data_IF_262900879503
#
_entry.id   IF_262900879503
#
_cell.length_a   1.000
_cell.length_b   1.000
_cell.length_c   1.000
_cell.angle_alpha   90.00
_cell.angle_beta   90.00
_cell.angle_gamma   90.00
#
_symmetry.space_group_name_H-M   'P 1'
#
loop_
_entity.id
_entity.type
_entity.pdbx_description
1 polymer ?
#
# COMPACT_ATOMS: atom_id res chain seq x y z
N UNK A 1 14.14 -13.49 -2.14
CA UNK A 1 13.25 -12.38 -1.98
C UNK A 1 11.76 -12.74 -1.04
N UNK A 2 11.31 -13.84 -1.53
CA UNK A 2 9.76 -14.00 -0.50
C UNK A 2 10.79 -14.64 0.98
N UNK A 3 10.02 -14.43 1.66
CA UNK A 3 10.45 -14.59 2.92
C UNK A 3 9.57 -15.77 3.59
N UNK A 4 7.94 -15.63 3.58
CA UNK A 4 7.14 -16.19 3.90
C UNK A 4 5.73 -16.76 3.08
N UNK A 5 5.16 -18.11 3.10
CA UNK A 5 4.08 -17.93 1.63
C UNK A 5 3.01 -18.68 2.90
N UNK A 6 2.16 -17.63 3.09
CA UNK A 6 1.08 -18.21 3.63
C UNK A 6 0.01 -18.92 3.32
N UNK A 7 -0.61 -19.67 3.77
CA UNK A 7 -1.63 -20.26 3.49
C UNK A 7 -2.79 -19.98 4.73
N UNK A 8 -2.50 -19.34 5.56
CA UNK A 8 -3.45 -19.18 6.61
C UNK A 8 -3.62 -17.81 7.14
N UNK A 9 -5.20 -17.03 7.03
CA UNK A 9 -5.20 -15.52 7.12
C UNK A 9 -6.28 -15.42 8.31
N UNK A 10 -6.57 -14.87 9.33
CA UNK A 10 -6.48 -14.74 10.38
C UNK A 10 -6.87 -13.18 10.30
N UNK A 11 -9.00 -13.11 10.45
CA UNK A 11 -9.61 -11.60 10.51
C UNK A 11 -10.31 -11.73 11.58
N UNK A 12 -9.91 -10.76 12.80
CA UNK A 12 -10.77 -10.45 13.99
C UNK A 12 -11.39 -9.18 14.02
N UNK A 13 -12.57 -9.44 14.42
CA UNK A 13 -13.40 -8.24 14.87
C UNK A 13 -13.54 -8.19 16.32
N UNK A 14 -14.32 -7.28 17.10
CA UNK A 14 -14.46 -7.04 18.36
C UNK A 14 -14.77 -8.60 19.41
N UNK A 15 -15.79 -9.45 18.57
CA UNK A 15 -15.69 -10.77 19.24
C UNK A 15 -16.27 -12.12 18.32
N UNK A 16 -15.89 -11.44 17.31
CA UNK A 16 -15.86 -12.67 16.16
C UNK A 16 -14.30 -12.72 15.60
N UNK A 17 -13.81 -14.41 14.91
CA UNK A 17 -12.78 -14.47 13.98
C UNK A 17 -12.97 -15.18 13.22
N UNK A 18 -12.28 -14.93 12.07
CA UNK A 18 -12.26 -16.04 11.05
C UNK A 18 -10.84 -16.27 10.26
N UNK A 19 -11.29 -17.44 10.30
CA UNK A 19 -10.02 -18.19 9.86
C UNK A 19 -9.71 -18.64 8.37
N UNK A 20 -9.03 -18.28 7.30
CA UNK A 20 -9.40 -18.81 6.17
C UNK A 20 -7.84 -19.64 5.67
N UNK A 21 -8.35 -20.91 5.26
CA UNK A 21 -6.96 -21.21 4.58
C UNK A 21 -7.13 -21.21 3.30
N UNK A 22 -6.14 -20.38 2.79
CA UNK A 22 -5.84 -20.34 1.30
C UNK A 22 -5.66 -21.60 0.64
N UNK A 23 -5.75 -21.78 -0.91
CA UNK A 23 -4.86 -22.43 -1.37
C UNK A 23 -3.61 -22.60 -1.85
N UNK A 24 -2.21 -23.31 -2.05
CA UNK A 24 -1.35 -22.94 -2.06
C UNK A 24 -0.96 -21.55 -2.47
N UNK A 25 -0.34 -20.79 -0.91
CA UNK A 25 0.89 -19.59 -1.04
C UNK A 25 -0.13 -18.28 -1.85
N UNK A 26 -1.08 -17.90 -0.81
CA UNK A 26 -1.90 -16.96 -1.40
C UNK A 26 -1.40 -15.58 -0.98
N UNK A 27 -0.37 -15.45 -0.23
CA UNK A 27 0.19 -14.44 0.23
C UNK A 27 1.48 -14.53 0.70
N UNK A 28 2.37 -13.66 -0.14
CA UNK A 28 3.78 -13.57 0.65
C UNK A 28 4.11 -12.64 1.21
N UNK A 29 4.97 -12.47 2.58
CA UNK A 29 5.75 -11.47 2.84
C UNK A 29 7.31 -11.59 2.40
N UNK A 30 7.58 -10.36 2.15
CA UNK A 30 9.08 -9.66 1.60
C UNK A 30 9.64 -8.61 2.24
N UNK A 31 10.59 -8.71 1.95
CA UNK A 31 11.22 -7.20 2.91
C UNK A 31 11.48 -6.45 1.63
N UNK A 32 10.81 -4.90 1.60
CA UNK A 32 10.85 -3.90 0.43
C UNK A 32 12.48 -3.86 0.00
N UNK A 33 13.17 -3.60 1.09
CA UNK A 33 14.64 -3.58 0.98
C UNK A 33 15.37 -4.63 0.18
N UNK A 34 15.35 -6.16 0.01
CA UNK A 34 15.79 -7.02 -0.56
C UNK A 34 14.98 -7.11 -1.89
N UNK A 35 13.37 -6.48 -1.93
CA UNK A 35 13.06 -6.53 -3.56
C UNK A 35 13.44 -5.78 -3.91
N UNK A 36 13.65 -4.06 -3.30
CA UNK A 36 14.60 -3.09 -4.29
C UNK A 36 15.75 -3.40 -5.33
N UNK A 37 16.68 -3.92 -4.00
CA UNK A 37 18.03 -4.56 -4.30
C UNK A 37 18.16 -5.45 -5.54
N UNK A 38 16.81 -6.04 -5.41
CA UNK A 38 17.16 -7.17 -6.65
C UNK A 38 16.42 -6.60 -8.01
N UNK A 39 15.69 -5.54 -7.80
CA UNK A 39 15.36 -4.69 -8.94
C UNK A 39 16.22 -3.99 -9.23
N UNK A 40 17.25 -3.31 -8.83
CA UNK A 40 18.48 -2.11 -9.09
C UNK A 40 19.62 -3.14 -9.90
N UNK A 41 19.56 -4.44 -9.53
CA UNK A 41 20.77 -5.33 -10.12
C UNK A 41 19.78 -6.15 -11.12
N UNK A 42 18.91 -5.66 -11.44
CA UNK A 42 18.27 -5.94 -13.23
C UNK A 42 18.78 -4.86 -13.68
N UNK A 43 18.61 -3.58 -13.38
CA UNK A 43 18.63 -2.38 -14.07
C UNK A 43 20.87 -2.30 -14.47
N UNK A 44 21.46 -3.06 -13.26
CA UNK A 44 23.13 -2.50 -13.07
C UNK A 44 22.94 -3.61 -14.44
N UNK A 45 22.51 -4.60 -14.75
CA UNK A 45 22.39 -5.55 -16.38
C UNK A 45 22.20 -4.88 -17.56
N UNK A 46 21.51 -3.60 -17.35
CA UNK A 46 20.75 -3.58 -18.30
C UNK A 46 21.57 -1.61 -19.21
N UNK A 47 20.95 -1.07 -20.27
CA UNK A 47 21.92 -0.23 -20.70
C UNK A 47 20.87 1.09 -19.98
N UNK A 48 20.21 0.99 -18.75
CA UNK A 48 19.84 2.14 -17.73
C UNK A 48 20.78 2.64 -17.09
N UNK A 49 21.11 4.11 -17.12
CA UNK A 49 21.48 5.00 -16.17
C UNK A 49 21.12 4.77 -14.79
N UNK A 50 21.66 4.21 -14.15
CA UNK A 50 21.01 4.21 -12.63
C UNK A 50 22.21 4.97 -12.11
N UNK A 51 21.69 6.54 -11.56
CA UNK A 51 22.04 7.48 -10.37
C UNK A 51 21.20 7.29 -8.91
N UNK A 52 22.36 7.35 -7.94
CA UNK A 52 21.65 7.60 -6.85
C UNK A 52 22.11 8.72 -5.81
N UNK A 53 21.60 8.68 -4.68
CA UNK A 53 22.29 9.93 -4.01
C UNK A 53 21.86 11.45 -4.73
N UNK A 54 20.55 11.32 -5.51
CA UNK A 54 20.67 12.92 -6.17
C UNK A 54 19.64 13.08 -6.04
N UNK A 55 19.01 14.62 -5.86
CA UNK A 55 17.94 15.03 -5.72
C UNK A 55 17.45 16.45 -6.91
N UNK A 56 16.17 15.78 -7.68
CA UNK A 56 15.61 16.45 -8.96
C UNK A 56 14.82 17.79 -8.01
N UNK A 57 15.28 18.58 -8.14
CA UNK A 57 15.00 20.03 -7.17
C UNK A 57 14.23 21.04 -8.06
N UNK A 58 14.09 20.88 -9.63
CA UNK A 58 13.04 21.82 -10.33
C UNK A 58 13.19 20.77 -11.77
N UNK A 59 11.60 21.10 -12.31
CA UNK A 59 11.02 20.24 -13.74
C UNK A 59 11.02 21.25 -14.24
N UNK A 60 11.40 21.64 -15.57
CA UNK A 60 10.84 22.92 -16.41
C UNK A 60 10.67 21.62 -17.81
N UNK A 61 9.87 22.35 -19.15
CA UNK A 61 9.39 21.46 -20.09
C UNK A 61 9.92 20.51 -20.81
N UNK A 62 11.16 20.82 -20.72
CA UNK A 62 12.11 19.69 -21.64
C UNK A 62 13.49 19.22 -20.88
N UNK A 63 13.40 19.93 -19.81
CA UNK A 63 14.62 19.02 -19.01
C UNK A 63 14.60 19.30 -16.86
N UNK A 64 15.05 18.91 -16.49
CA UNK A 64 15.06 18.35 -15.12
C UNK A 64 16.33 19.09 -14.67
N UNK A 65 16.22 19.94 -12.99
CA UNK A 65 17.47 20.13 -12.41
C UNK A 65 18.16 19.02 -11.56
N UNK A 66 19.10 18.37 -11.10
CA UNK A 66 19.54 17.97 -9.97
C UNK A 66 20.68 18.56 -9.32
N UNK A 67 20.35 18.49 -7.80
CA UNK A 67 21.17 18.77 -6.81
C UNK A 67 21.44 20.22 -7.21
N UNK A 68 20.38 21.42 -7.70
CA UNK A 68 20.61 22.49 -7.85
C UNK A 68 21.82 23.36 -9.11
N UNK A 69 22.24 22.53 -10.22
CA UNK A 69 22.83 22.71 -10.67
C UNK A 69 22.86 21.67 -12.22
N UNK A 70 23.14 20.69 -12.09
CA UNK A 70 22.77 20.21 -13.49
C UNK A 70 21.69 20.19 -14.13
N UNK A 71 21.58 20.00 -15.65
CA UNK A 71 20.30 20.20 -16.08
C UNK A 71 20.38 18.98 -17.12
N UNK A 72 19.37 18.07 -17.15
CA UNK A 72 19.21 16.90 -17.82
C UNK A 72 18.16 17.00 -18.70
N UNK A 73 18.24 16.91 -20.13
CA UNK A 73 17.19 16.79 -20.88
C UNK A 73 16.10 15.60 -20.72
N UNK A 74 14.83 15.48 -21.23
CA UNK A 74 13.95 14.34 -21.17
C UNK A 74 13.01 14.73 -22.86
N UNK A 75 12.62 13.68 -22.87
CA UNK A 75 11.82 13.66 -24.17
C UNK A 75 10.45 12.83 -23.12
N UNK A 76 10.25 12.15 -22.40
CA UNK A 76 9.55 11.60 -21.64
C UNK A 76 9.60 11.95 -20.33
N UNK A 77 9.38 12.12 -18.72
CA UNK A 77 9.46 12.29 -17.84
C UNK A 77 8.40 11.42 -17.28
N UNK A 78 8.83 10.40 -16.16
CA UNK A 78 8.18 9.35 -15.30
C UNK A 78 8.49 9.95 -13.83
N UNK A 79 7.25 10.45 -13.09
CA UNK A 79 7.21 10.82 -11.81
C UNK A 79 6.81 9.09 -11.26
N UNK A 80 8.08 8.60 -10.43
CA UNK A 80 7.99 7.32 -9.64
C UNK A 80 8.20 7.99 -8.17
N UNK A 81 8.25 9.05 -7.74
CA UNK A 81 8.79 9.77 -6.71
C UNK A 81 8.13 10.09 -4.82
N UNK A 82 6.95 9.37 -5.09
CA UNK A 82 5.94 8.88 -3.98
C UNK A 82 5.14 10.04 -3.68
N UNK A 83 4.63 9.87 -2.35
CA UNK A 83 3.71 10.77 -1.71
C UNK A 83 4.04 12.08 -2.36
N UNK A 84 5.67 12.34 -1.66
CA UNK A 84 5.99 13.67 -1.37
C UNK A 84 6.34 14.20 -3.31
N UNK A 85 5.40 13.66 -4.48
CA UNK A 85 5.99 14.04 -5.59
C UNK A 85 6.18 15.57 -6.30
N UNK A 86 7.27 15.72 -7.20
CA UNK A 86 7.66 17.17 -7.25
C UNK A 86 7.11 17.02 -8.54
N UNK A 87 7.12 15.66 -9.29
CA UNK A 87 6.39 15.77 -10.48
C UNK A 87 5.25 16.03 -10.64
N UNK A 88 4.27 15.47 -9.46
CA UNK A 88 2.76 15.56 -9.69
C UNK A 88 3.21 16.90 -8.98
N UNK A 89 3.43 17.93 -8.34
CA UNK A 89 3.18 18.98 -7.81
C UNK A 89 3.76 19.80 -9.31
N UNK A 90 4.25 19.84 -10.17
CA UNK A 90 4.80 20.74 -11.37
C UNK A 90 3.80 20.40 -11.81
N UNK A 91 2.73 19.36 -12.41
CA UNK A 91 1.19 19.31 -12.71
C UNK A 91 0.47 20.25 -12.53
N UNK A 92 0.56 20.76 -10.87
CA UNK A 92 -0.19 20.86 -10.29
C UNK A 92 -1.70 20.34 -9.78
N UNK A 93 -1.17 19.21 -9.66
CA UNK A 93 -2.25 18.21 -9.02
C UNK A 93 -2.25 17.99 -8.18
N UNK A 94 -3.61 18.18 -7.32
CA UNK A 94 -3.44 18.25 -6.19
C UNK A 94 -3.03 17.13 -4.98
N UNK A 95 -2.81 16.92 -3.74
CA UNK A 95 -2.73 15.50 -2.90
C UNK A 95 -3.84 16.05 -1.85
N UNK A 96 -4.90 15.49 -2.07
CA UNK A 96 -6.25 15.41 -0.76
C UNK A 96 -5.86 14.41 0.08
N UNK A 97 -5.80 13.04 -0.69
CA UNK A 97 -6.46 11.88 -0.24
C UNK A 97 -5.20 11.26 -0.08
N UNK A 98 -4.61 10.81 1.61
CA UNK A 98 -3.89 9.77 2.17
C UNK A 98 -4.55 9.26 3.36
N UNK A 99 -3.44 7.71 3.41
CA UNK A 99 -3.42 7.26 4.65
C UNK A 99 -2.14 8.03 5.44
N UNK A 100 -2.60 7.87 6.87
CA UNK A 100 -0.92 7.55 7.16
C UNK A 100 -1.05 6.50 8.21
N UNK A 101 0.27 5.53 7.55
CA UNK A 101 0.19 4.23 8.34
C UNK A 101 1.65 4.75 9.12
N UNK A 102 1.01 3.33 9.99
CA UNK A 102 2.37 3.25 11.43
C UNK A 102 2.60 2.30 11.42
N UNK A 103 4.00 1.36 11.97
CA UNK A 103 4.22 0.43 11.96
C UNK A 103 5.26 0.07 13.18
N UNK A 104 5.46 -1.11 13.71
CA UNK A 104 6.84 -1.39 14.27
C UNK A 104 7.15 -2.49 13.91
N UNK A 105 8.24 -2.73 13.46
CA UNK A 105 9.45 -4.10 12.94
C UNK A 105 10.03 -5.16 14.53
N UNK A 106 9.23 -5.69 14.92
CA UNK A 106 9.69 -6.69 16.09
C UNK A 106 10.09 -7.76 15.86
N UNK A 107 11.65 -7.47 16.33
CA UNK A 107 12.19 -8.71 16.38
C UNK A 107 11.89 -9.99 17.01
N UNK A 108 11.71 -11.23 16.59
CA UNK A 108 10.83 -12.55 16.95
C UNK A 108 11.39 -13.93 16.34
N UNK A 109 11.26 -14.91 16.90
CA UNK A 109 11.63 -16.11 16.58
C UNK A 109 10.24 -17.24 16.75
N UNK A 110 10.49 -18.33 16.36
CA UNK A 110 9.03 -19.41 16.26
C UNK A 110 7.50 -18.75 16.24
N UNK A 111 7.41 -17.62 15.15
CA UNK A 111 5.96 -17.30 15.39
C UNK A 111 5.03 -18.28 14.59
N UNK A 112 3.70 -17.59 14.86
CA UNK A 112 3.21 -18.19 14.70
C UNK A 112 2.67 -17.86 12.97
N UNK A 113 2.96 -18.53 12.13
CA UNK A 113 2.87 -18.21 10.90
C UNK A 113 1.22 -18.00 9.84
N UNK A 114 0.89 -17.43 10.98
CA UNK A 114 -0.62 -16.62 10.30
C UNK A 114 -0.36 -14.79 9.92
N UNK A 115 -0.86 -15.02 9.13
CA UNK A 115 -1.48 -13.38 8.85
C UNK A 115 -2.21 -12.78 9.87
N UNK A 116 -2.45 -11.56 10.01
CA UNK A 116 -3.21 -11.79 11.14
C UNK A 116 -3.99 -9.89 10.80
N UNK A 117 -5.31 -9.47 10.55
CA UNK A 117 -5.88 -8.48 10.09
C UNK A 117 -7.28 -8.14 11.38
N UNK A 118 -6.80 -7.08 12.53
CA UNK A 118 -7.69 -6.88 13.51
C UNK A 118 -8.51 -5.42 13.18
N UNK A 119 -9.95 -5.83 12.29
CA UNK A 119 -11.00 -4.81 12.53
C UNK A 119 -11.50 -4.08 13.76
N UNK A 120 -10.66 -3.44 14.90
CA UNK A 120 -11.33 -3.07 15.83
C UNK A 120 -11.80 -1.36 15.67
N UNK A 121 -13.10 -1.44 15.55
CA UNK A 121 -13.62 0.54 15.08
C UNK A 121 -13.14 1.28 16.02
N UNK A 122 -12.92 0.66 17.56
CA UNK A 122 -13.05 1.69 18.61
C UNK A 122 -11.54 1.89 18.75
N UNK A 123 -10.41 1.47 17.73
CA UNK A 123 -9.10 1.80 18.03
C UNK A 123 -9.00 2.61 16.44
N UNK A 124 -9.26 1.90 15.35
CA UNK A 124 -8.91 2.30 13.99
C UNK A 124 -10.18 3.07 13.08
N UNK A 125 -11.62 3.14 13.88
CA UNK A 125 -12.00 3.44 12.69
C UNK A 125 -12.48 2.30 11.66
N UNK A 126 -12.53 3.64 10.70
CA UNK A 126 -12.43 2.34 9.29
C UNK A 126 -11.62 2.03 8.79
N UNK A 127 -10.85 1.49 9.25
CA UNK A 127 -9.28 0.84 8.89
C UNK A 127 -9.39 -0.15 10.22
N UNK A 128 -7.73 -0.84 10.28
CA UNK A 128 -6.92 -2.06 10.32
C UNK A 128 -6.03 -1.81 11.08
N UNK A 129 -5.58 -2.69 11.84
CA UNK A 129 -4.39 -3.36 12.39
C UNK A 129 -4.32 -4.29 11.97
N UNK A 130 -3.09 -4.75 11.53
CA UNK A 130 -2.19 -5.73 11.34
C UNK A 130 -1.19 -6.40 11.80
N UNK A 131 -1.20 -7.53 12.26
CA UNK A 131 0.22 -8.51 12.47
C UNK A 131 0.56 -9.33 11.44
N UNK A 132 2.04 -9.13 10.73
CA UNK A 132 2.53 -9.62 9.57
C UNK A 132 3.91 -10.74 10.12
N UNK A 133 4.01 -11.83 9.92
CA UNK A 133 5.66 -12.23 10.31
C UNK A 133 6.10 -12.54 8.97
N UNK A 134 7.48 -12.20 9.45
CA UNK A 134 8.77 -12.76 9.02
C UNK A 134 9.69 -13.65 9.08
N UNK A 135 10.79 -14.24 8.69
CA UNK A 135 11.57 -14.84 8.76
C UNK A 135 11.80 -14.48 10.50
N UNK A 136 12.53 -13.73 10.89
CA UNK A 136 12.73 -13.45 12.09
C UNK A 136 12.72 -12.46 13.02
N UNK A 137 11.19 -11.72 12.35
CA UNK A 137 10.87 -10.76 12.97
C UNK A 137 9.07 -10.82 12.84
N UNK A 138 8.19 -9.73 13.37
CA UNK A 138 6.57 -9.80 12.45
C UNK A 138 6.61 -7.94 12.85
N UNK A 139 6.34 -7.75 11.71
CA UNK A 139 5.56 -6.51 11.35
C UNK A 139 4.45 -6.35 12.05
N UNK A 140 4.00 -5.13 12.51
CA UNK A 140 2.81 -5.25 13.20
C UNK A 140 2.61 -3.50 13.37
N UNK A 141 1.23 -3.04 12.71
CA UNK A 141 0.71 -2.04 11.90
C UNK A 141 -0.51 -1.46 12.24
N UNK A 142 -0.87 -0.28 11.73
CA UNK A 142 -2.55 -0.14 11.80
C UNK A 142 -2.54 1.45 10.57
N UNK A 143 -3.25 1.84 9.92
CA UNK A 143 -3.31 3.18 8.94
C UNK A 143 -4.77 3.61 9.84
N UNK A 144 -4.93 5.13 9.25
CA UNK A 144 -5.79 5.78 9.29
C UNK A 144 -6.10 6.79 8.38
N UNK A 145 -7.11 7.55 7.92
CA UNK A 145 -7.18 8.62 7.19
C UNK A 145 -7.27 9.99 8.28
N UNK A 146 -6.32 10.66 7.94
CA UNK A 146 -5.85 11.79 8.64
C UNK A 146 -6.92 12.78 9.37
N UNK A 147 -7.87 13.04 8.09
CA UNK A 147 -9.49 13.28 7.94
C UNK A 147 -10.01 12.71 9.59
N UNK A 148 -9.87 11.37 9.48
CA UNK A 148 -10.69 10.73 10.37
C UNK A 148 -10.36 10.48 11.87
N UNK A 149 -9.42 10.59 12.07
CA UNK A 149 -7.74 10.47 13.42
C UNK A 149 -6.93 11.18 13.07
N UNK A 150 -6.16 12.17 13.60
CA UNK A 150 -4.93 12.71 13.74
C UNK A 150 -3.86 11.90 13.76
N UNK A 151 -2.84 11.65 13.36
CA UNK A 151 -1.66 11.01 13.79
C UNK A 151 -0.96 10.40 15.15
N UNK A 152 -1.02 11.50 16.01
CA UNK A 152 -1.33 11.29 17.75
C UNK A 152 -2.54 10.43 17.97
N UNK A 153 -3.23 10.71 17.47
CA UNK A 153 -4.77 9.80 18.51
C UNK A 153 -4.53 8.32 17.83
N UNK A 154 -3.89 8.25 16.15
CA UNK A 154 -3.74 6.63 15.96
C UNK A 154 -2.76 6.05 16.56
N UNK A 155 -1.46 7.07 16.94
CA UNK A 155 -0.58 6.40 17.38
C UNK A 155 -1.15 6.09 19.10
N UNK A 156 -1.54 6.79 19.78
CA UNK A 156 -2.47 6.82 20.94
C UNK A 156 -3.20 5.36 21.05
N UNK A 157 -4.11 5.24 20.15
CA UNK A 157 -4.89 4.25 19.94
C UNK A 157 -4.25 2.79 19.29
N UNK A 158 -3.19 3.16 19.07
CA UNK A 158 -2.42 1.70 18.39
C UNK A 158 -1.70 0.92 19.48
N UNK A 159 -1.15 1.77 20.76
CA UNK A 159 -0.42 1.17 22.13
C UNK A 159 -1.29 0.83 22.64
N UNK A 160 -2.46 1.48 23.11
CA UNK A 160 -3.75 0.87 23.55
C UNK A 160 -4.18 -0.10 22.98
N UNK A 161 -4.19 -0.29 21.96
CA UNK A 161 -4.52 -1.70 20.70
C UNK A 161 -3.36 -2.76 21.55
N UNK A 162 -2.06 -2.12 21.40
CA UNK A 162 -0.88 -3.46 21.37
C UNK A 162 -1.25 -3.64 22.93
N UNK A 163 -1.13 -3.09 23.73
CA UNK A 163 -1.17 -3.24 25.16
C UNK A 163 -2.33 -4.38 25.53
N UNK A 164 -3.77 -3.86 24.86
CA UNK A 164 -4.74 -4.68 24.97
C UNK A 164 -4.28 -6.56 24.26
N UNK A 165 -4.04 -6.51 23.66
CA UNK A 165 -3.08 -7.56 22.91
C UNK A 165 -2.00 -8.13 22.98
N UNK A 166 -1.15 -7.33 24.32
CA UNK A 166 -0.15 -7.69 24.95
C UNK A 166 0.62 -8.15 24.12
N UNK A 167 0.76 -7.29 22.84
CA UNK A 167 2.10 -6.71 21.88
C UNK A 167 2.90 -6.32 22.69
N UNK A 168 4.28 -6.15 22.89
CA UNK A 168 5.74 -5.87 23.02
C UNK A 168 6.17 -4.74 22.35
N UNK A 169 6.56 -3.93 22.14
CA UNK A 169 6.85 -3.21 20.84
C UNK A 169 8.31 -2.59 21.59
N UNK A 170 8.90 -3.34 22.99
CA UNK A 170 10.48 -3.02 23.13
C UNK A 170 11.27 -3.27 22.21
N UNK A 171 12.06 -2.30 22.35
CA UNK A 171 13.55 -2.68 20.64
C UNK A 171 12.93 -2.72 19.53
N UNK A 172 11.84 -2.72 19.23
CA UNK A 172 10.92 -2.41 17.74
C UNK A 172 11.70 -1.01 17.18
N UNK A 173 12.03 -1.53 15.75
CA UNK A 173 11.81 -0.23 14.50
C UNK A 173 10.67 0.44 14.44
N UNK A 174 10.23 1.66 14.63
CA UNK A 174 9.48 2.14 14.42
C UNK A 174 9.31 2.96 13.00
N UNK A 175 8.06 2.40 12.21
CA UNK A 175 8.24 3.66 11.00
C UNK A 175 6.83 4.03 10.52
N UNK A 176 6.98 4.99 10.15
CA UNK A 176 5.08 6.08 9.58
C UNK A 176 5.98 6.44 8.17
N UNK A 177 4.70 6.47 7.91
CA UNK A 177 4.81 6.99 6.37
C UNK A 177 3.03 7.18 5.68
N UNK A 178 2.84 8.21 4.88
CA UNK A 178 1.99 8.61 4.56
C UNK A 178 1.63 7.78 3.06
N UNK A 179 0.16 7.37 2.64
CA UNK A 179 -0.15 6.56 1.97
C UNK A 179 -1.05 7.41 0.53
N UNK A 180 -0.31 7.66 -0.51
CA UNK A 180 -1.26 7.84 -1.65
C UNK A 180 -2.46 7.16 -1.90
N UNK A 181 -3.67 7.82 -2.18
CA UNK A 181 -4.50 6.99 -2.75
C UNK A 181 -5.52 8.12 -3.50
N UNK A 182 -5.13 8.67 -4.02
CA UNK A 182 -5.57 10.12 -4.66
C UNK A 182 -5.62 10.03 -6.12
N UNK A 183 -5.96 9.47 -7.10
CA UNK A 183 -5.67 9.10 -8.24
C UNK A 183 -6.47 10.19 -9.25
N UNK A 184 -5.87 10.91 -9.69
CA UNK A 184 -6.64 11.66 -10.66
C UNK A 184 -5.84 11.51 -12.09
N UNK A 185 -5.20 10.52 -12.38
CA UNK A 185 -4.95 10.33 -13.78
C UNK A 185 -3.21 9.56 -13.55
N UNK A 186 -2.71 9.56 -14.79
CA UNK A 186 -1.24 8.56 -15.12
C UNK A 186 -0.56 9.17 -16.32
N UNK A 187 -0.92 9.81 -16.96
CA UNK A 187 -0.58 10.24 -18.22
C UNK A 187 -0.78 11.65 -18.56
N UNK A 188 0.18 12.69 -18.84
CA UNK A 188 -0.08 14.36 -18.87
C UNK A 188 0.54 14.65 -20.05
N UNK A 189 0.33 14.55 -21.22
CA UNK A 189 1.22 14.65 -22.49
C UNK A 189 2.19 13.70 -22.03
N UNK A 190 3.87 14.05 -22.21
CA UNK A 190 4.59 13.51 -22.19
C UNK A 190 5.30 13.35 -20.51
N UNK A 191 4.83 13.20 -19.49
CA UNK A 191 5.09 13.26 -18.36
C UNK A 191 3.50 12.44 -17.49
N UNK A 192 4.54 11.44 -16.78
CA UNK A 192 3.72 10.38 -16.34
C UNK A 192 3.51 10.16 -14.95
N UNK A 193 2.98 9.56 -14.14
CA UNK A 193 2.79 9.71 -12.64
C UNK A 193 2.37 8.12 -12.44
N UNK A 194 3.50 7.73 -12.00
CA UNK A 194 2.80 6.03 -11.82
C UNK A 194 3.37 5.52 -9.53
N UNK A 195 2.99 4.61 -9.30
CA UNK A 195 2.95 4.71 -7.81
C UNK A 195 2.07 5.15 -7.63
N UNK A 196 2.54 5.59 -5.87
CA UNK A 196 1.94 6.61 -4.60
C UNK A 196 1.94 7.83 -5.83
N UNK A 197 3.12 8.93 -6.54
CA UNK A 197 2.89 9.79 -6.92
C UNK A 197 1.85 9.60 -7.84
N UNK A 198 1.59 8.83 -8.17
CA UNK A 198 0.26 8.68 -9.34
C UNK A 198 -1.01 8.19 -8.75
N UNK A 199 -0.78 8.64 -6.97
CA UNK A 199 -1.71 7.73 -5.82
C UNK A 199 -2.53 6.55 -6.57
N UNK A 200 -1.97 5.31 -7.08
CA UNK A 200 -2.44 3.96 -7.23
C UNK A 200 -2.42 3.40 -5.90
N UNK A 201 -2.25 3.52 -4.46
CA UNK A 201 -2.86 2.80 -3.67
C UNK A 201 -3.76 2.45 -3.70
N UNK A 202 -4.20 1.64 -2.78
CA UNK A 202 -5.80 1.46 -2.13
C UNK A 202 -5.85 2.58 -0.51
N UNK A 203 -6.92 3.23 -1.38
CA UNK A 203 -7.48 4.07 0.25
C UNK A 203 -8.26 3.25 1.06
N UNK A 204 -8.68 1.98 1.03
CA UNK A 204 -9.32 0.94 1.85
C UNK A 204 -8.03 0.24 2.88
N UNK A 205 -7.28 -0.79 1.77
CA UNK A 205 -6.34 -1.54 2.26
C UNK A 205 -4.69 -0.87 2.40
N UNK A 206 -4.19 0.13 2.21
CA UNK A 206 -3.32 0.97 1.99
C UNK A 206 -2.15 0.12 1.26
N UNK A 207 -2.78 -1.16 0.56
CA UNK A 207 -1.86 -1.64 -0.52
C UNK A 207 -1.19 -1.10 -1.97
N UNK A 208 -0.22 -0.67 -1.99
CA UNK A 208 0.29 -0.29 -2.94
C UNK A 208 1.47 -1.08 -4.19
N UNK A 209 2.51 -1.94 -3.58
CA UNK A 209 3.45 -2.70 -4.48
C UNK A 209 2.51 -3.11 -5.67
N UNK A 210 1.72 -3.94 -5.97
CA UNK A 210 1.49 -4.38 -7.19
C UNK A 210 0.85 -3.44 -8.15
N UNK A 211 0.23 -2.26 -7.61
CA UNK A 211 -0.03 -1.13 -8.34
C UNK A 211 0.49 -0.02 -8.99
N UNK A 212 1.90 0.10 -7.92
CA UNK A 212 2.91 0.69 -8.35
C UNK A 212 3.77 -0.32 -9.85
N UNK A 213 4.12 -1.96 -9.50
CA UNK A 213 4.48 -2.51 -10.56
C UNK A 213 3.76 -2.07 -12.15
N UNK A 214 2.41 -2.46 -11.63
CA UNK A 214 1.47 -2.15 -13.52
C UNK A 214 1.62 -0.90 -13.38
N UNK A 215 1.02 -0.08 -12.95
CA UNK A 215 1.32 1.81 -13.52
C UNK A 215 3.12 2.06 -14.40
N UNK A 216 4.24 1.01 -13.28
CA UNK A 216 5.29 1.87 -14.32
C UNK A 216 5.59 0.91 -15.50
N UNK A 217 4.76 -0.56 -15.68
CA UNK A 217 5.39 -1.49 -16.85
C UNK A 217 4.58 -0.43 -17.99
N UNK A 218 2.66 -0.17 -17.64
CA UNK A 218 1.76 0.25 -18.02
C UNK A 218 2.70 2.09 -18.95
N UNK A 219 3.17 2.42 -17.92
CA UNK A 219 4.25 3.87 -18.53
C UNK A 219 4.86 3.55 -19.71
N UNK A 220 6.01 2.67 -19.26
CA UNK A 220 7.06 2.54 -20.44
C UNK A 220 6.24 1.80 -21.73
N UNK A 221 5.79 0.83 -21.56
CA UNK A 221 4.49 0.16 -22.89
C UNK A 221 3.98 1.47 -23.79
N UNK A 222 3.54 2.58 -22.91
CA UNK A 222 2.74 3.91 -23.47
C UNK A 222 3.85 4.42 -24.03
N UNK A 223 5.58 5.02 -23.21
CA UNK A 223 6.06 5.82 -23.80
C UNK A 223 6.46 4.90 -25.14
N UNK A 224 6.73 3.38 -25.42
CA UNK A 224 7.27 2.66 -26.50
C UNK A 224 6.11 2.78 -27.75
N UNK A 225 4.78 2.64 -27.20
CA UNK A 225 3.71 2.56 -28.44
C UNK A 225 2.51 3.27 -27.73
N UNK A 226 2.52 4.86 -28.27
CA UNK A 226 1.37 5.54 -27.82
C UNK A 226 0.04 4.96 -27.86
N UNK A 227 -0.43 4.22 -28.82
CA UNK A 227 -1.76 3.61 -28.85
C UNK A 227 -1.96 2.30 -28.35
N UNK A 228 -0.90 2.11 -27.26
CA UNK A 228 -0.99 0.86 -26.06
C UNK A 228 -2.11 1.52 -24.94
N UNK A 229 -2.87 0.23 -25.11
CA UNK A 229 -4.19 0.23 -23.74
C UNK A 229 -3.58 -0.95 -23.23
N UNK A 230 -4.14 -0.40 -21.81
CA UNK A 230 -3.54 -2.11 -20.55
C UNK A 230 -5.28 -2.11 -20.03
N UNK A 231 -5.92 -3.47 -19.79
CA UNK A 231 -6.79 -3.95 -18.91
C UNK A 231 -6.15 -4.44 -17.80
N UNK A 232 -5.39 -4.22 -17.03
CA UNK A 232 -4.73 -4.29 -16.31
C UNK A 232 -4.47 -2.93 -15.44
N UNK A 233 -3.82 -2.11 -15.78
CA UNK A 233 -4.25 -0.69 -15.11
C UNK A 233 -5.53 -0.31 -14.82
N UNK A 234 -6.38 -0.77 -16.05
CA UNK A 234 -7.93 -0.08 -15.93
C UNK A 234 -8.57 -0.96 -14.89
N UNK A 235 -7.98 -2.10 -14.84
CA UNK A 235 -8.69 -2.83 -13.50
C UNK A 235 -8.25 -2.99 -12.15
N UNK A 236 -7.27 -2.28 -11.79
CA UNK A 236 -6.48 -1.54 -10.91
C UNK A 236 -6.96 -0.24 -10.65
N UNK A 237 -7.48 0.72 -11.56
CA UNK A 237 -8.46 1.77 -11.00
C UNK A 237 -9.72 1.47 -10.48
N UNK A 238 -10.55 0.22 -11.47
CA UNK A 238 -11.97 0.17 -11.25
C UNK A 238 -11.96 -0.50 -9.84
N UNK A 239 -10.40 -1.37 -9.33
CA UNK A 239 -10.64 -1.87 -8.17
C UNK A 239 -10.57 -1.28 -7.16
N UNK A 240 -9.81 0.04 -7.22
CA UNK A 240 -10.01 1.06 -6.37
C UNK A 240 -10.65 2.12 -6.26
N UNK A 241 -11.71 1.99 -7.18
CA UNK A 241 -12.89 3.00 -7.22
C UNK A 241 -13.67 2.14 -6.50
N UNK A 242 -14.31 0.61 -6.37
CA UNK A 242 -14.75 -0.14 -5.53
C UNK A 242 -14.33 -0.08 -3.90
N UNK A 243 -13.38 0.05 -3.63
CA UNK A 243 -12.69 -0.30 -2.53
C UNK A 243 -12.41 1.49 -1.89
N UNK A 244 -13.09 2.59 -2.58
CA UNK A 244 -12.94 3.51 -2.15
C UNK A 244 -14.97 3.96 -1.88
N UNK A 245 -15.70 3.20 -2.66
CA UNK A 245 -17.15 2.89 -2.45
C UNK A 245 -17.52 2.38 -1.23
N UNK A 246 -16.46 1.37 -0.48
CA UNK A 246 -16.44 0.42 0.78
C UNK A 246 -16.01 1.25 1.62
N UNK A 247 -14.86 1.87 1.56
CA UNK A 247 -14.15 2.91 2.66
C UNK A 247 -15.73 4.03 2.94
N UNK A 248 -16.51 4.34 2.15
CA UNK A 248 -17.45 5.89 2.21
C UNK A 248 -18.16 4.82 2.98
N UNK A 249 -18.81 3.67 2.40
CA UNK A 249 -19.76 3.33 3.65
C UNK A 249 -19.35 3.21 5.12
N UNK A 250 -18.23 2.46 5.11
CA UNK A 250 -17.96 1.99 6.50
C UNK A 250 -17.51 3.83 7.08
N UNK A 251 -17.17 4.74 6.41
CA UNK A 251 -16.85 5.55 6.92
C UNK A 251 -18.63 6.18 7.99
N UNK A 252 -19.41 6.20 6.56
CA UNK A 252 -20.81 6.73 7.04
C UNK A 252 -21.63 5.46 8.49
N UNK A 253 -20.82 4.49 8.16
CA UNK A 253 -21.52 3.57 9.20
C UNK A 253 -21.41 4.26 10.69
N UNK A 254 -20.55 4.66 11.02
CA UNK A 254 -20.23 5.52 11.98
C UNK A 254 -20.26 4.69 13.26
N UNK A 255 -21.36 4.87 14.16
CA UNK A 255 -21.41 3.85 15.36
C UNK A 255 -21.83 2.39 15.39
N UNK A 256 -22.23 2.10 14.04
CA UNK A 256 -22.96 0.76 13.56
C UNK A 256 -21.49 0.23 13.44
N UNK A 257 -20.74 0.93 12.80
CA UNK A 257 -19.29 0.15 12.29
C UNK A 257 -18.90 -0.86 12.86
N UNK A 258 -19.09 -1.34 14.04
CA UNK A 258 -18.22 -2.67 14.88
C UNK A 258 -19.30 -3.82 14.42
N UNK A 259 -20.71 -3.46 13.88
CA UNK A 259 -21.60 -4.51 13.80
C UNK A 259 -21.17 -5.07 12.28
N UNK A 260 -21.29 -3.86 11.14
CA UNK A 260 -20.53 -4.65 9.92
C UNK A 260 -19.99 -5.35 9.74
N UNK A 261 -18.26 -4.78 10.64
CA UNK A 261 -17.14 -5.41 10.84
C UNK A 261 -17.69 -6.96 11.20
N UNK A 262 -18.36 -7.35 12.59
CA UNK A 262 -18.92 -8.57 12.98
C UNK A 262 -19.45 -8.84 11.77
N UNK A 263 -20.19 -8.33 11.04
CA UNK A 263 -20.80 -9.31 9.87
C UNK A 263 -20.10 -9.70 8.64
N UNK A 264 -19.25 -8.71 8.28
CA UNK A 264 -18.51 -9.12 7.43
C UNK A 264 -17.02 -10.34 7.99
N UNK A 265 -17.30 -10.27 9.04
CA UNK A 265 -15.97 -11.14 9.81
C UNK A 265 -17.05 -12.92 10.20
N UNK A 266 -18.81 -12.57 10.20
CA UNK A 266 -19.24 -13.85 10.21
C UNK A 266 -19.26 -14.14 8.58
N UNK A 267 -19.26 -13.25 7.90
CA UNK A 267 -19.63 -13.90 6.16
C UNK A 267 -18.24 -14.74 5.63
N UNK A 268 -17.06 -14.18 6.59
CA UNK A 268 -15.90 -15.10 5.74
C UNK A 268 -15.93 -16.31 6.20
N UNK A 269 -16.54 -16.60 7.41
CA UNK A 269 -16.88 -18.08 7.81
C UNK A 269 -17.92 -18.77 6.72
N UNK A 270 -18.20 -18.39 5.91
CA UNK A 270 -18.75 -18.71 5.15
C UNK A 270 -18.14 -19.73 3.88
N UNK A 271 -18.59 -20.69 3.68
CA UNK A 271 -17.25 -21.56 2.39
C UNK A 271 -17.75 -21.34 1.41
N UNK A 272 -18.82 -20.96 0.39
CA UNK A 272 -19.27 -20.17 -0.32
C UNK A 272 -18.11 -18.45 -0.63
N UNK A 273 -18.74 -17.85 0.38
CA UNK A 273 -17.51 -16.89 0.41
C UNK A 273 -16.19 -16.98 0.13
N UNK A 274 -16.19 -17.49 0.81
CA UNK A 274 -14.47 -18.41 1.03
C UNK A 274 -14.06 -18.61 -0.45
N UNK A 275 -14.96 -19.77 -1.09
CA UNK A 275 -14.62 -19.84 -2.45
C UNK A 275 -14.40 -19.17 -3.61
N UNK A 276 -15.27 -17.90 -3.51
CA UNK A 276 -15.32 -16.65 -4.01
C UNK A 276 -14.43 -16.13 -4.10
N UNK A 277 -13.98 -15.65 -3.06
CA UNK A 277 -12.71 -15.13 -2.86
C UNK A 277 -11.36 -15.35 -3.36
N UNK A 278 -11.77 -16.80 -3.44
CA UNK A 278 -10.11 -17.42 -3.64
C UNK A 278 -10.56 -17.27 -5.38
N UNK A 279 -11.26 -17.93 -6.08
CA UNK A 279 -11.98 -17.66 -7.47
C UNK A 279 -11.15 -16.09 -8.03
N UNK A 280 -11.40 -15.31 -7.51
CA UNK A 280 -10.87 -13.85 -7.37
C UNK A 280 -9.45 -13.71 -7.14
N UNK A 281 -8.47 -14.03 -7.04
CA UNK A 281 -7.53 -14.42 -7.23
C UNK A 281 -6.50 -15.28 -8.05
N UNK A 282 -7.13 -16.03 -8.52
CA UNK A 282 -6.47 -17.28 -9.47
C UNK A 282 -7.14 -16.53 -11.29
#
# INVERSE_FOLDING_TARGET
>A
IIEHKFTKTSVFSNNTKSMTNAPEHFVFTLRRKVLGGWQREQLENSTVEFRTKLSVTEIKPDYVVVDDHEKLGYRYLVGADGYASIVRKYLKIPQEKHLIGIQYTVPAHNLDPRLEIHLYSKYFKSWYAWVFPHENSFVVGCVCDPKMMSAKKLKDNFHAWLKEKGISVEGAVYHSAPISYDYRGYKFGNIFLVGEAGGFASGLTGEGIYQSLVSGEVAAKTILDEDYTSEEINSVIRYNAIQLKIMKFLYRSGIFRKYVYEFIVILLNNQRVKNKIHSSFS
#
